data_IF_551280381274
#
_entry.id   IF_551280381274
#
_cell.length_a   1.000
_cell.length_b   1.000
_cell.length_c   1.000
_cell.angle_alpha   90.00
_cell.angle_beta   90.00
_cell.angle_gamma   90.00
#
_symmetry.space_group_name_H-M   'P 1'
#
loop_
_entity.id
_entity.type
_entity.pdbx_description
1 polymer ?
#
# COMPACT_ATOMS: atom_id res chain seq x y z
N UNK A 1 -2.29 -22.72 2.19
CA UNK A 1 -3.59 -21.78 1.57
C UNK A 1 -2.82 -20.29 1.92
N UNK A 2 -2.77 -20.05 0.34
CA UNK A 2 -2.66 -18.92 -0.18
C UNK A 2 -3.07 -18.67 -1.19
N UNK A 3 -4.24 -19.48 -2.00
CA UNK A 3 -4.75 -19.26 -3.05
C UNK A 3 -5.91 -18.64 -2.97
N UNK A 4 -6.70 -18.14 -1.98
CA UNK A 4 -8.20 -17.70 -1.74
C UNK A 4 -7.73 -16.20 -1.80
N UNK A 5 -7.10 -15.46 -1.51
CA UNK A 5 -6.33 -14.17 -1.40
C UNK A 5 -6.01 -13.56 -2.75
N UNK A 6 -5.60 -13.99 -3.63
CA UNK A 6 -4.98 -14.12 -4.82
C UNK A 6 -6.40 -13.48 -6.10
N UNK A 7 -7.65 -13.23 -5.64
CA UNK A 7 -8.63 -12.90 -6.48
C UNK A 7 -9.00 -11.58 -6.27
N UNK A 8 -8.53 -10.70 -5.11
CA UNK A 8 -9.03 -9.56 -5.31
C UNK A 8 -8.06 -8.60 -5.32
N UNK A 9 -7.33 -8.12 -7.04
CA UNK A 9 -6.94 -6.99 -7.10
C UNK A 9 -6.96 -6.16 -6.33
N UNK A 10 -6.76 -5.27 -5.41
CA UNK A 10 -6.54 -4.09 -4.84
C UNK A 10 -7.53 -2.70 -5.85
N UNK A 11 -8.68 -2.36 -5.08
CA UNK A 11 -8.95 -1.27 -5.88
C UNK A 11 -7.67 0.31 -6.13
N UNK A 12 -7.85 0.68 -7.14
CA UNK A 12 -7.15 2.22 -7.49
C UNK A 12 -7.81 2.91 -6.43
N UNK A 13 -6.64 3.54 -5.87
CA UNK A 13 -6.90 4.00 -4.57
C UNK A 13 -6.44 5.79 -5.05
N UNK A 14 -8.24 6.30 -4.66
CA UNK A 14 -8.55 7.87 -5.04
C UNK A 14 -7.31 8.76 -4.35
N UNK A 15 -6.54 9.13 -4.77
CA UNK A 15 -5.70 10.11 -3.97
C UNK A 15 -6.21 11.01 -2.85
N UNK A 16 -5.89 11.55 -2.02
CA UNK A 16 -6.22 12.28 -1.17
C UNK A 16 -5.20 13.54 -1.32
N UNK A 17 -5.46 14.59 -1.13
CA UNK A 17 -4.57 15.59 -1.56
C UNK A 17 -3.35 15.50 -0.84
N UNK A 18 -2.02 14.78 -1.23
CA UNK A 18 -0.64 14.81 -0.23
C UNK A 18 -0.10 15.74 -0.44
N UNK A 19 0.83 16.29 -0.33
CA UNK A 19 2.15 17.15 -0.19
C UNK A 19 2.96 16.93 -1.83
N UNK A 20 3.04 15.37 -2.11
CA UNK A 20 3.73 15.14 -2.73
C UNK A 20 2.70 14.47 -3.78
N UNK A 21 3.12 14.19 -5.52
CA UNK A 21 2.68 13.39 -5.90
C UNK A 21 3.32 11.94 -5.97
N UNK A 22 1.95 10.66 -5.39
CA UNK A 22 2.15 9.43 -4.88
C UNK A 22 2.80 8.78 -6.64
N UNK A 23 3.47 7.82 -6.65
CA UNK A 23 4.28 7.43 -7.96
C UNK A 23 3.72 5.73 -8.13
N UNK A 24 3.37 6.01 -9.67
CA UNK A 24 2.58 4.32 -9.84
C UNK A 24 2.66 3.37 -9.18
N UNK A 25 4.64 3.00 -8.83
CA UNK A 25 4.81 2.05 -7.78
C UNK A 25 3.96 2.59 -6.40
N UNK A 26 4.12 3.50 -5.68
CA UNK A 26 3.53 3.78 -4.11
C UNK A 26 1.92 3.56 -4.30
N UNK A 27 1.47 3.86 -5.70
CA UNK A 27 0.12 3.58 -5.40
C UNK A 27 -0.60 2.05 -5.40
N UNK A 28 0.33 1.35 -6.20
CA UNK A 28 0.44 -0.34 -6.24
C UNK A 28 0.35 -0.59 -5.17
N UNK A 29 1.01 -0.32 -4.35
CA UNK A 29 1.48 -0.55 -2.71
C UNK A 29 0.33 -0.38 -1.69
N UNK A 30 0.12 0.92 -1.82
CA UNK A 30 -1.47 2.04 -0.70
C UNK A 30 -2.24 0.84 -1.30
N UNK A 31 -2.73 0.28 -2.66
CA UNK A 31 -3.98 -0.76 -2.76
C UNK A 31 -3.84 -1.82 -2.25
N UNK A 32 -2.89 -2.54 -1.60
CA UNK A 32 -3.02 -3.71 -1.40
C UNK A 32 -2.90 -3.08 0.41
N UNK A 33 -1.97 -2.00 0.39
CA UNK A 33 -2.22 -2.08 2.26
C UNK A 33 -3.68 -1.09 2.59
N UNK A 34 -4.32 -0.77 1.86
CA UNK A 34 -6.13 -0.68 1.94
C UNK A 34 -6.68 -1.51 1.84
N UNK A 35 -6.25 -2.63 0.83
CA UNK A 35 -7.11 -4.20 1.10
C UNK A 35 -6.78 -5.08 2.16
N UNK A 36 -5.62 -4.27 3.04
CA UNK A 36 -5.17 -5.20 4.61
C UNK A 36 -4.18 -6.09 4.11
N UNK A 37 -3.63 -6.34 3.32
CA UNK A 37 -2.23 -7.36 3.43
C UNK A 37 -1.27 -6.93 3.82
N UNK A 38 -0.49 -7.85 4.64
CA UNK A 38 1.08 -7.13 5.02
C UNK A 38 1.96 -7.14 4.19
N UNK A 39 3.18 -6.91 4.46
CA UNK A 39 4.34 -6.01 3.92
C UNK A 39 4.74 -7.37 3.12
N UNK A 40 4.86 -8.60 3.44
CA UNK A 40 5.34 -10.38 3.26
C UNK A 40 4.40 -10.39 1.68
N UNK A 41 3.32 -10.67 1.89
CA UNK A 41 2.24 -11.08 1.15
C UNK A 41 2.64 -9.70 -0.17
N UNK A 42 2.60 -8.19 0.04
CA UNK A 42 2.45 -7.30 -1.05
C UNK A 42 3.82 -7.72 -1.95
N UNK A 43 4.81 -7.87 -0.88
CA UNK A 43 5.99 -8.22 -1.68
C UNK A 43 6.04 -9.89 -2.58
N UNK A 44 5.45 -10.13 -2.36
CA UNK A 44 5.07 -11.51 -2.77
C UNK A 44 4.26 -11.15 -3.95
N UNK A 45 3.29 -10.25 -4.38
CA UNK A 45 2.49 -10.05 -4.93
C UNK A 45 3.00 -8.96 -6.09
N UNK A 46 3.71 -8.14 -5.67
CA UNK A 46 4.53 -7.16 -6.71
C UNK A 46 6.21 -7.78 -7.06
N UNK A 47 6.14 -8.84 -6.46
CA UNK A 47 7.43 -9.96 -6.93
C UNK A 47 8.72 -8.97 -6.59
N UNK A 48 9.06 -8.11 -4.82
CA UNK A 48 9.48 -7.12 -4.94
C UNK A 48 10.17 -8.02 -3.46
N UNK A 49 11.44 -7.83 -2.70
CA UNK A 49 11.70 -7.35 -1.60
C UNK A 49 10.72 -6.84 -0.26
N UNK A 50 10.54 -7.83 1.26
CA UNK A 50 10.04 -7.12 1.80
C UNK A 50 10.43 -5.97 2.45
N UNK A 51 11.59 -5.87 2.69
CA UNK A 51 12.29 -4.28 2.81
C UNK A 51 11.83 -3.45 1.80
N UNK A 52 12.22 -3.33 0.84
CA UNK A 52 11.64 -2.44 -0.35
C UNK A 52 10.26 -1.89 -0.56
N UNK A 53 9.20 -3.10 0.22
CA UNK A 53 7.45 -2.45 0.37
C UNK A 53 7.85 -1.97 1.70
N UNK A 54 8.73 -2.05 2.89
CA UNK A 54 8.25 -1.59 4.05
C UNK A 54 8.87 -0.16 3.85
N UNK A 55 9.67 0.19 3.04
CA UNK A 55 10.33 1.50 2.37
C UNK A 55 9.45 1.76 1.67
N UNK A 56 8.71 1.63 0.76
CA UNK A 56 7.64 2.26 0.04
C UNK A 56 6.46 2.76 0.72
N UNK A 57 5.96 1.67 1.97
CA UNK A 57 5.01 2.07 2.74
C UNK A 57 5.64 3.30 4.01
N UNK A 58 6.53 3.35 4.30
CA UNK A 58 7.57 4.58 5.11
C UNK A 58 6.90 5.52 4.44
N UNK A 59 7.84 5.65 3.07
CA UNK A 59 7.55 7.19 2.18
C UNK A 59 6.15 7.18 1.95
N UNK A 60 5.11 6.27 1.63
CA UNK A 60 3.53 6.56 1.24
C UNK A 60 3.50 7.12 2.54
N UNK A 61 3.06 6.70 3.73
CA UNK A 61 3.02 7.26 5.21
C UNK A 61 3.60 8.73 5.23
N UNK A 62 4.83 8.82 4.92
CA UNK A 62 4.97 10.41 5.09
C UNK A 62 4.73 11.53 4.29
N UNK A 63 4.51 11.32 3.27
CA UNK A 63 3.52 11.50 2.20
C UNK A 63 2.20 12.05 2.21
N UNK A 64 1.36 11.11 3.19
CA UNK A 64 0.47 11.77 4.01
C UNK A 64 0.46 12.35 4.76
N UNK A 65 1.94 12.55 5.70
CA UNK A 65 1.33 13.02 7.13
C UNK A 65 1.03 12.42 7.99
N UNK A 66 1.25 10.90 7.53
CA UNK A 66 0.54 10.19 8.56
C UNK A 66 1.99 9.22 9.21
N UNK A 67 1.62 8.45 10.34
CA UNK A 67 2.42 7.57 11.31
C UNK A 67 1.57 6.08 11.46
N UNK A 68 0.71 5.99 11.11
CA UNK A 68 0.33 4.81 11.43
C UNK A 68 -0.92 4.18 10.01
N UNK A 69 -0.27 2.64 9.98
CA UNK A 69 -1.32 2.29 8.61
C UNK A 69 -2.33 1.92 8.49
N UNK A 70 -2.85 2.25 9.81
CA UNK A 70 -4.32 1.99 9.73
C UNK A 70 -5.08 3.60 9.95
N UNK A 71 -4.23 4.38 10.51
CA UNK A 71 -4.81 6.07 9.55
C UNK A 71 -4.71 5.88 8.02
N UNK A 72 -3.75 5.46 7.45
CA UNK A 72 -3.58 5.59 6.23
C UNK A 72 -4.48 4.74 5.21
N UNK A 73 -5.40 3.57 5.70
CA UNK A 73 -6.29 3.10 5.31
C UNK A 73 -7.55 3.40 5.22
N UNK A 74 -7.60 4.05 6.92
CA UNK A 74 -8.91 4.89 6.94
C UNK A 74 -9.45 5.75 6.17
N UNK A 75 -7.97 6.52 5.89
CA UNK A 75 -7.90 8.03 4.75
C UNK A 75 -8.08 7.51 3.15
N UNK A 76 -7.89 6.56 3.11
CA UNK A 76 -7.85 6.00 1.79
C UNK A 76 -9.03 5.37 0.87
N UNK A 77 -10.23 5.11 2.08
CA UNK A 77 -11.40 4.25 1.87
C UNK A 77 -12.38 5.02 1.59
#
# INVERSE_FOLDING_TARGET
MVAERYCLLPRPVESPPTLEPVTPAEQRVLAYVCAGYSNKEIAQFLGKAEPTVKHQVSACLRKFGLTSRMRLMAALR
#
